data_IF_455581915287
#
_entry.id   IF_455581915287
#
_cell.length_a   1.000
_cell.length_b   1.000
_cell.length_c   1.000
_cell.angle_alpha   90.00
_cell.angle_beta   90.00
_cell.angle_gamma   90.00
#
_symmetry.space_group_name_H-M   'P 1'
#
loop_
_entity.id
_entity.type
_entity.pdbx_description
1 polymer ?
#
# COMPACT_ATOMS: atom_id res chain seq x y z
N UNK A 1 22.45 -10.79 9.95
CA UNK A 1 22.98 -9.40 9.47
C UNK A 1 23.38 -8.34 10.51
N UNK A 2 24.51 -7.96 10.96
CA UNK A 2 25.06 -6.92 11.85
C UNK A 2 24.20 -5.71 12.23
N UNK A 3 24.14 -5.74 12.93
CA UNK A 3 23.27 -3.69 13.20
C UNK A 3 24.39 -2.89 12.96
N UNK A 4 23.77 -1.42 12.19
CA UNK A 4 24.27 -0.35 12.17
C UNK A 4 25.42 0.00 13.11
N UNK A 5 26.34 0.50 13.51
CA UNK A 5 27.42 0.73 13.84
C UNK A 5 26.86 2.63 14.45
N UNK A 6 25.91 3.05 13.63
CA UNK A 6 25.65 4.28 14.19
C UNK A 6 24.08 4.28 14.58
N UNK A 7 23.61 3.68 15.60
CA UNK A 7 22.43 3.06 15.84
C UNK A 7 21.44 4.41 16.87
N UNK A 8 22.05 5.34 17.00
CA UNK A 8 21.35 6.30 17.87
C UNK A 8 21.17 7.10 17.06
N UNK A 9 22.03 7.86 16.05
CA UNK A 9 21.70 8.55 14.67
C UNK A 9 21.00 8.08 13.74
N UNK A 10 21.05 7.04 13.10
CA UNK A 10 20.40 6.29 12.50
C UNK A 10 18.51 6.56 13.27
N UNK A 11 18.33 6.30 14.12
CA UNK A 11 17.62 6.39 15.11
C UNK A 11 16.97 7.62 15.29
N UNK A 12 17.90 8.74 15.77
CA UNK A 12 17.44 9.89 15.52
C UNK A 12 17.13 10.68 13.63
N UNK A 13 17.61 9.96 12.86
CA UNK A 13 17.45 10.51 11.58
C UNK A 13 15.80 9.64 10.96
N UNK A 14 15.57 8.52 11.62
CA UNK A 14 14.32 8.02 11.35
C UNK A 14 13.08 8.54 11.68
N UNK A 15 13.21 8.81 13.19
CA UNK A 15 12.56 10.40 14.17
C UNK A 15 12.12 11.55 13.30
N UNK A 16 13.08 12.19 12.62
CA UNK A 16 12.88 13.12 11.38
C UNK A 16 11.91 12.48 10.77
N UNK A 17 12.28 11.48 9.51
CA UNK A 17 11.46 11.39 8.54
C UNK A 17 9.96 11.64 8.74
N UNK A 18 9.91 10.84 10.62
CA UNK A 18 8.06 10.60 10.62
C UNK A 18 7.77 11.82 11.60
N UNK A 19 8.61 13.21 11.82
CA UNK A 19 8.15 13.90 11.99
C UNK A 19 6.97 14.66 11.59
N UNK A 20 5.73 15.21 12.08
CA UNK A 20 4.94 15.52 11.36
C UNK A 20 5.22 16.78 10.22
N UNK A 21 6.17 17.30 10.34
CA UNK A 21 6.33 18.23 8.75
C UNK A 21 7.19 17.46 7.77
N UNK A 22 7.51 16.79 7.66
CA UNK A 22 8.28 16.18 6.79
C UNK A 22 7.14 14.58 6.37
N UNK A 23 6.48 14.07 7.04
CA UNK A 23 5.40 13.65 6.71
C UNK A 23 4.42 14.54 5.74
N UNK A 24 4.06 15.25 6.38
CA UNK A 24 3.12 16.41 5.55
C UNK A 24 3.69 16.40 4.25
N UNK A 25 4.86 17.42 4.01
CA UNK A 25 5.66 17.16 2.92
C UNK A 25 5.71 16.31 2.10
N UNK A 26 5.66 15.18 2.61
CA UNK A 26 5.97 13.61 1.64
C UNK A 26 4.79 12.99 1.45
N UNK A 27 3.41 13.83 1.92
CA UNK A 27 1.88 13.25 1.64
C UNK A 27 1.54 13.86 0.61
N UNK A 28 1.63 15.16 -0.27
CA UNK A 28 2.18 15.60 -1.26
C UNK A 28 1.53 14.57 -2.18
N UNK A 29 2.46 13.38 -2.57
CA UNK A 29 2.67 12.03 -3.49
C UNK A 29 2.65 10.99 -2.58
N UNK A 30 2.45 10.54 -1.55
CA UNK A 30 2.22 8.96 -0.58
C UNK A 30 1.31 9.20 0.50
N UNK A 31 0.95 7.89 0.88
CA UNK A 31 0.29 8.13 2.45
C UNK A 31 1.04 7.90 3.61
N UNK A 32 1.15 8.33 4.26
CA UNK A 32 2.37 8.85 5.32
C UNK A 32 1.19 7.98 6.66
N UNK A 33 2.27 8.21 7.20
CA UNK A 33 1.68 7.02 8.85
C UNK A 33 1.67 7.89 10.24
N UNK A 34 2.36 9.58 10.13
CA UNK A 34 1.93 10.22 10.89
C UNK A 34 0.46 10.81 10.41
N UNK A 35 -0.28 10.59 11.49
CA UNK A 35 -1.78 10.39 11.50
C UNK A 35 -1.94 12.33 11.23
N UNK A 36 -1.68 13.49 11.81
CA UNK A 36 -1.72 14.72 12.33
C UNK A 36 -1.67 14.93 10.84
N UNK A 37 0.25 14.83 10.15
CA UNK A 37 0.58 15.10 8.86
C UNK A 37 -1.04 14.54 7.83
N UNK A 38 -1.29 13.43 8.31
CA UNK A 38 -2.42 12.63 7.08
C UNK A 38 -3.85 13.83 7.30
N UNK A 39 -4.09 13.94 8.48
CA UNK A 39 -5.21 15.05 8.68
C UNK A 39 -5.19 16.25 8.42
N UNK A 40 -4.12 17.16 8.19
CA UNK A 40 -3.67 18.26 7.54
C UNK A 40 -3.50 17.99 6.27
N UNK A 41 -3.09 16.86 5.36
CA UNK A 41 -3.50 16.63 3.94
C UNK A 41 -4.75 16.54 3.50
N UNK A 42 -5.09 16.00 4.22
CA UNK A 42 -6.93 15.48 3.55
C UNK A 42 -7.66 17.01 3.48
N UNK A 43 -7.72 18.14 4.78
CA UNK A 43 -8.29 19.58 4.69
C UNK A 43 -7.27 19.96 3.54
N UNK A 44 -6.06 19.76 3.58
CA UNK A 44 -5.57 20.44 2.03
C UNK A 44 -6.30 20.25 1.03
N UNK A 45 -6.67 19.32 0.59
CA UNK A 45 -6.96 18.63 -0.58
C UNK A 45 -8.48 19.02 -0.75
N UNK A 46 -9.16 18.83 0.10
CA UNK A 46 -10.76 19.47 0.52
C UNK A 46 -10.64 20.81 -0.12
N UNK A 47 -9.97 21.65 0.48
CA UNK A 47 -9.20 23.02 0.37
C UNK A 47 -9.29 23.48 -1.16
N UNK A 48 -7.95 22.34 -1.87
CA UNK A 48 -7.91 22.89 -3.25
C UNK A 48 -8.60 22.23 -4.03
N UNK A 49 -9.66 21.22 -4.21
CA UNK A 49 -10.55 20.80 -4.53
C UNK A 49 -12.16 21.64 -4.68
N UNK A 50 -11.86 22.69 -3.48
CA UNK A 50 -13.24 23.38 -3.66
C UNK A 50 -12.68 25.08 -4.58
N UNK A 51 -11.35 25.30 -4.49
CA UNK A 51 -11.24 26.51 -5.92
C UNK A 51 -11.22 25.83 -6.89
N UNK A 52 -11.49 24.72 -6.92
CA UNK A 52 -11.49 24.34 -8.58
C UNK A 52 -12.91 23.84 -8.47
N UNK A 53 -13.56 24.11 -7.97
CA UNK A 53 -15.27 23.86 -7.93
C UNK A 53 -15.57 22.79 -8.00
N UNK A 54 -15.09 21.83 -7.76
CA UNK A 54 -14.63 20.31 -7.31
C UNK A 54 -15.09 19.76 -5.93
N UNK A 55 -15.56 18.74 -6.63
CA UNK A 55 -16.07 17.78 -4.81
C UNK A 55 -14.93 16.86 -4.94
N UNK A 56 -14.34 16.91 -3.83
CA UNK A 56 -13.36 15.91 -3.61
C UNK A 56 -14.18 14.87 -1.92
N UNK A 57 -15.49 14.72 -1.75
CA UNK A 57 -15.91 14.26 -0.94
C UNK A 57 -15.51 12.19 -1.64
N UNK A 58 -15.54 11.81 -2.70
CA UNK A 58 -15.47 10.67 -3.19
C UNK A 58 -14.17 10.34 -2.98
N UNK A 59 -13.10 11.14 -3.11
CA UNK A 59 -11.54 10.60 -3.29
C UNK A 59 -11.42 10.89 -1.78
N UNK A 60 -11.72 11.56 -0.90
CA UNK A 60 -11.29 11.78 0.25
C UNK A 60 -12.41 9.96 1.13
N UNK A 61 -13.24 9.86 0.76
CA UNK A 61 -13.78 8.72 1.43
C UNK A 61 -13.28 7.03 0.70
N UNK A 62 -13.02 7.48 -0.24
CA UNK A 62 -11.85 6.21 -0.80
C UNK A 62 -10.84 6.00 -0.15
N UNK A 63 -10.36 7.23 0.19
CA UNK A 63 -8.74 6.93 0.51
C UNK A 63 -8.73 6.78 2.31
N UNK A 64 -9.74 7.08 2.70
CA UNK A 64 -10.10 6.63 3.72
C UNK A 64 -10.61 5.16 4.13
N UNK A 65 -11.35 4.47 3.13
CA UNK A 65 -11.59 3.13 2.84
C UNK A 65 -10.59 2.75 2.85
N UNK A 66 -9.23 2.79 1.79
CA UNK A 66 -8.23 1.93 1.83
C UNK A 66 -7.07 2.23 2.93
N UNK A 67 -7.36 3.27 3.45
CA UNK A 67 -6.18 3.16 4.55
C UNK A 67 -6.91 2.60 6.00
N UNK A 68 -8.29 2.63 5.97
CA UNK A 68 -9.24 1.33 6.88
C UNK A 68 -8.91 0.30 6.86
N UNK A 69 -8.69 -0.78 5.48
CA UNK A 69 -8.37 -1.83 5.27
C UNK A 69 -7.08 -2.24 5.18
N UNK A 70 -5.94 -1.47 4.82
CA UNK A 70 -4.81 -1.95 5.14
C UNK A 70 -4.05 -2.16 6.71
N UNK A 71 -5.04 -1.92 7.83
CA UNK A 71 -4.84 -2.36 9.10
C UNK A 71 -4.95 -3.52 9.54
N UNK A 72 -6.33 -4.19 8.47
CA UNK A 72 -6.67 -5.65 8.80
C UNK A 72 -6.48 -6.35 7.87
N UNK A 73 -5.04 -6.48 7.19
CA UNK A 73 -4.64 -7.48 6.20
C UNK A 73 -3.53 -7.95 6.71
N UNK A 74 -3.37 -8.88 7.73
CA UNK A 74 -2.13 -9.93 7.97
C UNK A 74 -1.40 -10.49 7.27
N UNK A 75 -2.16 -10.59 6.10
CA UNK A 75 -1.72 -11.38 4.75
C UNK A 75 -0.37 -10.48 3.84
N UNK A 76 0.00 -9.41 4.16
CA UNK A 76 0.99 -8.47 3.13
C UNK A 76 2.48 -9.07 2.99
N UNK A 77 2.52 -10.00 3.35
CA UNK A 77 3.41 -10.70 2.96
C UNK A 77 3.57 -12.07 2.36
N UNK A 78 2.69 -12.28 1.05
CA UNK A 78 3.20 -13.40 0.64
C UNK A 78 3.98 -13.64 0.29
N UNK A 79 5.51 -14.72 0.15
CA UNK A 79 6.41 -14.59 -0.47
C UNK A 79 6.88 -14.30 -1.40
N UNK A 80 7.55 -13.39 -2.23
CA UNK A 80 8.01 -13.40 -3.45
C UNK A 80 7.58 -14.34 -4.45
N UNK A 81 7.61 -15.66 -4.11
CA UNK A 81 7.87 -16.75 -4.63
C UNK A 81 6.44 -17.16 -4.95
N UNK A 82 5.36 -17.08 -3.90
CA UNK A 82 4.02 -17.21 -4.09
C UNK A 82 3.49 -16.30 -5.09
N UNK A 83 3.75 -14.86 -4.25
CA UNK A 83 3.42 -13.79 -5.36
C UNK A 83 3.49 -13.70 -6.76
N UNK A 84 5.10 -14.32 -7.58
CA UNK A 84 5.35 -14.46 -8.68
C UNK A 84 4.73 -15.68 -9.33
N UNK A 85 3.87 -16.57 -8.54
CA UNK A 85 3.44 -18.07 -8.98
C UNK A 85 2.10 -17.24 -9.00
N UNK A 86 1.44 -16.35 -8.56
CA UNK A 86 0.27 -15.95 -8.69
C UNK A 86 0.14 -14.87 -9.95
N UNK A 87 0.88 -13.99 -9.84
CA UNK A 87 1.29 -12.97 -11.33
C UNK A 87 1.71 -13.32 -12.35
N UNK A 88 2.18 -14.44 -12.70
CA UNK A 88 2.35 -15.10 -13.86
C UNK A 88 1.00 -15.92 -14.69
N UNK A 89 -0.26 -16.46 -13.43
CA UNK A 89 -0.98 -17.04 -14.34
C UNK A 89 -1.97 -15.83 -14.60
N UNK A 90 -2.14 -14.21 -13.59
CA UNK A 90 -2.76 -13.53 -13.97
C UNK A 90 -2.09 -12.74 -15.58
N UNK A 91 -0.54 -12.71 -15.84
CA UNK A 91 -0.60 -12.42 -17.04
C UNK A 91 -1.04 -13.31 -18.25
N UNK A 92 -1.38 -14.53 -17.92
CA UNK A 92 -1.71 -15.51 -18.96
C UNK A 92 -3.49 -15.40 -19.34
N UNK A 93 -4.13 -14.71 -17.66
CA UNK A 93 -5.56 -14.26 -18.35
C UNK A 93 -5.57 -13.03 -18.98
N UNK A 94 -4.52 -12.32 -18.75
CA UNK A 94 -5.09 -10.52 -19.24
C UNK A 94 -4.49 -10.79 -20.74
N UNK A 95 -3.64 -11.76 -21.05
CA UNK A 95 -3.40 -11.70 -22.04
C UNK A 95 -4.46 -12.96 -23.60
N UNK A 96 -5.67 -13.43 -22.46
CA UNK A 96 -6.49 -13.93 -23.06
C UNK A 96 -6.43 -15.16 -23.37
N UNK A 97 -5.25 -16.14 -23.03
CA UNK A 97 -4.93 -17.11 -22.96
C UNK A 97 -5.32 -18.24 -21.84
N UNK A 98 -6.47 -17.81 -21.01
CA UNK A 98 -7.38 -18.60 -19.84
C UNK A 98 -8.89 -18.02 -19.47
N UNK A 99 -9.23 -18.41 -19.32
CA UNK A 99 -10.46 -18.24 -18.29
C UNK A 99 -10.12 -17.94 -17.37
N UNK A 100 -11.32 -16.47 -16.54
CA UNK A 100 -11.08 -16.16 -15.23
C UNK A 100 -11.50 -17.63 -14.52
N UNK A 101 -12.09 -18.68 -14.87
CA UNK A 101 -12.25 -19.63 -13.45
C UNK A 101 -10.90 -20.75 -13.75
N UNK A 102 -10.37 -20.82 -15.12
CA UNK A 102 -9.24 -21.43 -15.29
C UNK A 102 -7.84 -21.23 -14.27
N UNK A 103 -7.89 -19.54 -14.29
CA UNK A 103 -6.77 -18.48 -14.19
C UNK A 103 -7.20 -19.21 -12.56
N UNK A 104 -7.84 -18.98 -11.84
CA UNK A 104 -8.31 -19.12 -10.46
C UNK A 104 -8.28 -20.23 -10.02
N UNK A 105 -8.82 -21.14 -10.80
CA UNK A 105 -8.33 -22.41 -10.35
C UNK A 105 -6.62 -23.31 -10.24
N UNK A 106 -6.23 -22.57 -11.22
CA UNK A 106 -4.64 -23.01 -11.31
C UNK A 106 -4.44 -21.88 -10.20
N UNK A 107 -4.44 -20.82 -9.87
CA UNK A 107 -3.65 -20.17 -9.26
C UNK A 107 -3.79 -21.20 -7.57
N UNK A 108 -4.92 -21.57 -7.57
CA UNK A 108 -5.20 -21.91 -5.91
C UNK A 108 -5.19 -23.79 -5.81
N UNK A 109 -4.18 -24.41 -6.98
CA UNK A 109 -3.48 -25.46 -6.75
C UNK A 109 -2.33 -25.40 -6.76
N UNK A 110 -1.43 -24.02 -7.36
CA UNK A 110 -0.22 -24.27 -7.02
C UNK A 110 -0.23 -23.07 -5.69
N UNK A 111 -0.52 -22.76 -4.93
CA UNK A 111 -0.70 -21.72 -3.82
C UNK A 111 -1.10 -23.01 -2.53
N UNK A 112 -1.82 -24.12 -3.21
CA UNK A 112 -2.07 -25.43 -2.28
C UNK A 112 -0.95 -25.88 -2.22
N UNK A 113 -0.40 -26.47 -3.11
CA UNK A 113 0.94 -27.20 -3.48
C UNK A 113 2.02 -26.30 -2.48
N UNK A 114 2.21 -24.85 -3.10
CA UNK A 114 3.09 -24.22 -2.08
C UNK A 114 3.33 -24.21 -0.85
N UNK A 115 2.05 -24.66 0.19
CA UNK A 115 1.47 -24.47 1.51
C UNK A 115 2.17 -25.24 1.94
N UNK A 116 2.14 -27.13 1.25
CA UNK A 116 2.21 -28.46 1.84
C UNK A 116 3.77 -28.48 1.56
N UNK A 117 4.95 -27.74 0.94
CA UNK A 117 5.63 -28.03 1.10
C UNK A 117 6.35 -27.52 2.65
#
# INVERSE_FOLDING_TARGET
MEGSSEKEEAWLFIKYLLSEDIQFYLSEKSMVINKEADNKRQEAVYEEFKNYNKDSKDIVEATNKIKSSLNKNSALQAPDELFNTIWEEIKVYLSGGKSAEETAKTIQNKVELYLNE
#
